data_IF_615003501903
#
_entry.id   IF_615003501903
#
_cell.length_a   1.000
_cell.length_b   1.000
_cell.length_c   1.000
_cell.angle_alpha   90.00
_cell.angle_beta   90.00
_cell.angle_gamma   90.00
#
_symmetry.space_group_name_H-M   'P 1'
#
loop_
_entity.id
_entity.type
_entity.pdbx_description
1 polymer ?
#
# COMPACT_ATOMS: atom_id res chain seq x y z
N UNK A 1 -5.83 7.44 3.15
CA UNK A 1 -6.96 6.54 2.91
C UNK A 1 -5.71 4.99 3.61
N UNK A 2 -6.13 4.08 3.96
CA UNK A 2 -5.57 2.85 4.35
C UNK A 2 -5.60 2.02 3.62
N UNK A 3 -4.45 1.33 3.34
CA UNK A 3 -4.68 -0.21 2.79
C UNK A 3 -5.70 -0.96 2.49
N UNK A 4 -5.88 -1.38 3.65
CA UNK A 4 -6.80 -2.44 4.36
C UNK A 4 -8.40 -1.97 4.25
N UNK A 5 -8.53 -0.06 3.95
CA UNK A 5 -10.17 -0.16 3.59
C UNK A 5 -9.99 0.47 1.69
N UNK A 6 -8.83 0.54 1.50
CA UNK A 6 -8.89 0.12 -0.33
C UNK A 6 -9.08 -1.18 -0.61
N UNK A 7 -8.54 -2.42 -0.20
CA UNK A 7 -9.07 -3.39 -0.20
C UNK A 7 -10.26 -4.05 0.15
N UNK A 8 -10.86 -3.41 0.76
CA UNK A 8 -12.48 -3.51 1.12
C UNK A 8 -13.40 -2.76 0.26
N UNK A 9 -12.94 -1.77 -0.49
CA UNK A 9 -13.71 -1.16 -1.22
C UNK A 9 -14.03 -1.78 -2.57
N UNK A 10 -13.31 -2.75 -3.45
CA UNK A 10 -13.68 -3.62 -4.09
C UNK A 10 -13.47 -4.69 -4.23
N UNK A 11 -14.12 -5.59 -4.10
CA UNK A 11 -14.20 -6.83 -4.40
C UNK A 11 -13.27 -7.18 -5.40
N UNK A 12 -12.05 -8.42 -5.08
CA UNK A 12 -10.48 -8.34 -6.18
C UNK A 12 -9.45 -7.75 -5.98
N UNK A 13 -9.52 -6.29 -5.59
CA UNK A 13 -8.71 -5.77 -5.49
C UNK A 13 -7.16 -5.96 -4.70
N UNK A 14 -7.08 -7.24 -3.74
CA UNK A 14 -6.58 -8.13 -3.26
C UNK A 14 -5.58 -8.87 -3.93
N UNK A 15 -6.86 -9.44 -4.82
CA UNK A 15 -5.78 -10.63 -6.21
C UNK A 15 -5.19 -9.42 -7.39
N UNK A 16 -5.96 -8.52 -8.08
CA UNK A 16 -4.99 -7.25 -9.02
C UNK A 16 -3.81 -7.00 -8.27
N UNK A 17 -3.91 -6.07 -6.82
CA UNK A 17 -2.99 -6.08 -6.33
C UNK A 17 -1.47 -6.61 -5.99
N UNK A 18 -2.15 -8.38 -5.77
CA UNK A 18 -1.22 -9.32 -6.03
C UNK A 18 -0.59 -9.63 -7.14
N UNK A 19 -0.70 -9.86 -8.12
CA UNK A 19 -0.59 -9.58 -9.48
C UNK A 19 -0.36 -8.46 -9.87
N UNK A 20 -0.19 -7.42 -9.55
CA UNK A 20 0.62 -6.25 -10.23
C UNK A 20 1.64 -6.05 -8.96
N UNK A 21 1.89 -6.55 -8.20
CA UNK A 21 3.00 -6.68 -7.49
C UNK A 21 3.99 -8.18 -7.25
N UNK A 22 3.62 -9.30 -8.58
CA UNK A 22 3.87 -10.13 -8.40
C UNK A 22 4.48 -11.26 -7.28
N UNK A 23 3.26 -10.98 -6.17
CA UNK A 23 3.32 -12.05 -5.55
C UNK A 23 1.93 -12.43 -5.00
N UNK A 24 1.93 -13.21 -3.83
CA UNK A 24 0.99 -13.54 -3.32
C UNK A 24 -0.16 -13.43 -2.69
N UNK A 25 -1.52 -13.25 -2.68
CA UNK A 25 -2.68 -12.75 -1.92
C UNK A 25 -2.40 -13.04 -0.67
N UNK A 26 -1.76 -14.28 -0.12
CA UNK A 26 -1.45 -14.44 0.91
C UNK A 26 -0.36 -13.32 1.95
N UNK A 27 0.24 -12.64 1.26
CA UNK A 27 2.30 -12.14 1.34
C UNK A 27 0.94 -10.54 1.79
N UNK A 28 -0.19 -10.07 0.72
CA UNK A 28 -0.98 -8.81 1.12
C UNK A 28 -1.50 -9.20 2.30
N UNK A 29 -2.24 -10.26 2.50
CA UNK A 29 -2.71 -10.54 4.47
C UNK A 29 -2.09 -10.27 5.18
N UNK A 30 -0.53 -11.20 5.11
CA UNK A 30 0.37 -10.58 6.02
C UNK A 30 0.66 -9.33 6.44
N UNK A 31 0.83 -8.63 5.62
CA UNK A 31 1.26 -7.12 5.61
C UNK A 31 0.67 -6.41 6.29
N UNK A 32 -0.60 -6.34 5.82
CA UNK A 32 -2.41 -5.93 6.70
C UNK A 32 -2.00 -6.39 8.18
N UNK A 33 -2.12 -7.39 8.08
CA UNK A 33 -1.96 -8.21 9.69
C UNK A 33 -0.67 -7.36 10.85
N UNK A 34 0.62 -7.38 10.07
CA UNK A 34 1.65 -7.47 10.50
C UNK A 34 2.22 -5.63 10.25
N UNK A 35 3.24 -5.93 9.08
CA UNK A 35 3.85 -4.79 9.34
C UNK A 35 3.71 -4.98 7.06
N UNK A 36 3.86 -3.50 6.28
CA UNK A 36 4.29 -3.61 5.30
C UNK A 36 5.21 -3.56 4.80
N UNK A 37 6.64 -4.28 4.24
CA UNK A 37 8.18 -3.68 4.01
C UNK A 37 8.16 -2.85 3.35
N UNK A 38 9.34 -1.85 4.17
CA UNK A 38 9.83 -1.12 3.56
C UNK A 38 9.88 -0.54 2.03
N UNK A 39 10.61 -1.55 1.02
CA UNK A 39 10.60 -1.76 -0.05
C UNK A 39 9.85 -1.79 -0.98
N UNK A 40 8.41 -2.39 -0.56
CA UNK A 40 7.34 -2.52 -1.39
C UNK A 40 6.18 -1.54 -1.10
N UNK A 41 6.52 -0.14 0.48
CA UNK A 41 5.57 0.48 -0.12
C UNK A 41 5.47 1.71 -1.16
N UNK A 42 6.14 1.85 -1.67
CA UNK A 42 6.33 2.96 -3.23
C UNK A 42 5.83 2.09 -4.03
N UNK A 43 5.72 0.68 -3.89
CA UNK A 43 5.05 -0.46 -5.34
C UNK A 43 3.48 0.00 -4.95
N UNK A 44 2.84 -0.28 -3.52
CA UNK A 44 2.19 -0.51 -3.25
C UNK A 44 1.40 1.15 -3.77
N UNK A 45 2.19 1.77 -3.36
CA UNK A 45 1.61 3.64 -3.55
C UNK A 45 1.37 3.75 -5.02
N UNK A 46 1.91 3.19 -6.07
CA UNK A 46 2.39 3.18 -7.64
C UNK A 46 0.90 2.25 -7.85
N UNK A 47 0.59 0.86 -7.81
CA UNK A 47 -0.21 0.20 -7.99
C UNK A 47 -1.84 0.68 -7.42
N UNK A 48 -1.54 1.00 -6.48
CA UNK A 48 -2.81 1.98 -6.04
C UNK A 48 -3.64 2.94 -6.14
N UNK A 49 -2.78 3.74 -7.50
CA UNK A 49 -2.96 4.69 -8.27
C UNK A 49 -2.90 6.51 -7.18
N UNK A 50 -1.69 6.25 -6.64
CA UNK A 50 -1.65 7.20 -5.13
C UNK A 50 -2.49 7.08 -4.19
N UNK A 51 -3.44 6.60 -4.35
CA UNK A 51 -4.91 6.70 -3.23
C UNK A 51 -4.13 6.02 -1.26
N UNK A 52 -3.49 5.10 -1.98
CA UNK A 52 -2.75 4.77 -0.19
C UNK A 52 -1.59 5.23 -0.39
N UNK A 53 -1.19 6.00 0.37
CA UNK A 53 -0.33 7.18 0.67
C UNK A 53 1.11 6.26 1.51
N UNK A 54 2.47 6.53 1.27
CA UNK A 54 3.15 6.16 2.44
C UNK A 54 3.50 6.29 3.12
N UNK A 55 2.97 7.49 3.92
CA UNK A 55 2.80 7.77 5.50
C UNK A 55 1.56 6.89 6.04
N UNK A 56 0.72 6.50 5.27
CA UNK A 56 -0.31 5.60 6.13
C UNK A 56 -0.11 4.35 6.14
N UNK A 57 0.69 3.59 5.43
CA UNK A 57 1.66 2.19 5.40
C UNK A 57 2.92 2.37 6.19
N UNK A 58 4.06 2.71 6.42
CA UNK A 58 4.75 3.44 7.31
C UNK A 58 5.22 4.34 7.81
N UNK A 59 4.61 5.02 8.72
CA UNK A 59 4.55 6.37 9.00
C UNK A 59 6.20 6.42 9.76
N UNK A 60 7.04 5.57 10.49
CA UNK A 60 8.09 5.31 10.82
C UNK A 60 9.09 5.59 9.47
N UNK A 61 9.12 5.45 8.43
CA UNK A 61 9.96 5.71 7.57
C UNK A 61 9.78 6.54 6.40
N UNK A 62 8.50 7.06 6.05
CA UNK A 62 7.69 7.96 5.54
C UNK A 62 6.60 8.82 6.73
N UNK A 63 7.50 9.67 7.32
CA UNK A 63 6.49 10.96 8.42
C UNK A 63 5.75 11.76 7.16
N UNK A 64 4.33 12.24 7.44
CA UNK A 64 3.90 12.99 6.91
C UNK A 64 4.18 14.23 6.54
N UNK A 65 5.13 15.03 7.46
CA UNK A 65 5.66 16.06 7.32
C UNK A 65 7.06 16.65 6.51
N UNK A 66 8.01 15.15 5.97
CA UNK A 66 8.67 15.51 5.16
C UNK A 66 8.12 14.81 3.87
N UNK A 67 7.19 14.02 3.84
CA UNK A 67 6.77 13.30 2.29
C UNK A 67 5.78 15.01 1.66
N UNK A 68 6.52 15.69 0.60
CA UNK A 68 6.37 16.41 0.03
C UNK A 68 6.33 15.29 -1.39
N UNK A 69 5.07 14.42 -1.98
CA UNK A 69 4.57 14.22 -2.91
C UNK A 69 4.32 15.73 -4.11
N UNK A 70 4.90 15.46 -5.07
CA UNK A 70 5.08 16.61 -5.85
C UNK A 70 3.80 16.26 -7.11
N UNK A 71 2.88 16.79 -7.28
CA UNK A 71 1.61 16.49 -7.46
C UNK A 71 0.20 15.55 -7.07
N UNK A 72 0.09 15.69 -5.78
CA UNK A 72 -1.16 15.66 -5.56
C UNK A 72 -2.21 17.03 -5.56
#
# INVERSE_FOLDING_TARGET
MKLKEYLKKNRGSRMVLAEELGISPQSITHWIKNQIPADRVLAIYFATKRQVKPYEMRPDLYPKSLLKIRGD
#
